data_IF_239319648976
#
_entry.id   IF_239319648976
#
_cell.length_a   1.000
_cell.length_b   1.000
_cell.length_c   1.000
_cell.angle_alpha   90.00
_cell.angle_beta   90.00
_cell.angle_gamma   90.00
#
_symmetry.space_group_name_H-M   'P 1'
#
loop_
_entity.id
_entity.type
_entity.pdbx_description
1 polymer ?
#
# COMPACT_ATOMS: atom_id res chain seq x y z
N UNK A 1 -11.12 -19.44 -30.09
CA UNK A 1 -10.21 -19.01 -29.56
C UNK A 1 -10.44 -18.14 -28.70
N UNK A 2 -9.85 -18.00 -27.28
CA UNK A 2 -11.16 -16.84 -26.45
C UNK A 2 -10.09 -15.54 -26.94
N UNK A 3 -10.33 -14.60 -26.87
CA UNK A 3 -9.63 -13.10 -27.32
C UNK A 3 -9.38 -12.55 -25.85
N UNK A 4 -8.39 -13.40 -25.21
CA UNK A 4 -8.12 -12.61 -23.71
C UNK A 4 -6.65 -12.60 -24.16
N UNK A 5 -6.60 -10.98 -23.36
CA UNK A 5 -5.03 -10.70 -23.73
C UNK A 5 -4.20 -11.28 -22.61
N UNK A 6 -2.94 -11.43 -23.48
CA UNK A 6 -2.19 -12.23 -22.52
C UNK A 6 -1.90 -11.63 -21.32
N UNK A 7 -1.61 -12.24 -20.15
CA UNK A 7 -1.65 -11.78 -18.67
C UNK A 7 -0.43 -10.81 -18.52
N UNK A 8 -0.96 -9.51 -17.79
CA UNK A 8 -0.09 -8.79 -17.41
C UNK A 8 -0.24 -8.56 -16.23
N UNK A 9 1.17 -7.93 -15.62
CA UNK A 9 1.00 -7.90 -14.01
C UNK A 9 1.38 -6.67 -13.63
N UNK A 10 0.93 -6.11 -12.76
CA UNK A 10 2.00 -4.79 -12.06
C UNK A 10 3.08 -4.82 -11.27
N UNK A 11 4.15 -4.38 -11.93
CA UNK A 11 5.31 -4.87 -11.31
C UNK A 11 6.03 -3.69 -10.59
N UNK A 12 5.83 -2.21 -11.09
CA UNK A 12 6.02 -1.06 -10.60
C UNK A 12 5.47 0.15 -11.02
N UNK A 13 5.73 1.32 -10.19
CA UNK A 13 5.11 2.47 -10.47
C UNK A 13 5.92 3.52 -10.31
N UNK A 14 5.86 4.45 -11.35
CA UNK A 14 6.46 5.73 -11.64
C UNK A 14 5.61 7.09 -10.93
N UNK A 15 6.58 8.02 -10.24
CA UNK A 15 6.32 9.57 -10.14
C UNK A 15 7.52 10.41 -10.33
N UNK A 16 6.44 11.47 -10.50
CA UNK A 16 7.36 12.59 -10.67
C UNK A 16 7.62 12.87 -9.39
N UNK A 17 8.77 14.28 -8.80
CA UNK A 17 8.82 14.62 -7.42
C UNK A 17 9.53 15.65 -7.96
N UNK A 18 9.32 16.48 -6.38
CA UNK A 18 9.93 17.95 -6.54
C UNK A 18 10.92 17.73 -5.98
N UNK A 19 11.52 17.23 -4.42
CA UNK A 19 12.19 17.03 -4.08
C UNK A 19 13.01 15.22 -3.94
N UNK A 20 13.66 15.00 -5.24
CA UNK A 20 14.03 13.41 -5.40
C UNK A 20 15.05 12.92 -3.93
N UNK A 21 15.79 13.47 -3.43
CA UNK A 21 16.77 13.49 -2.39
C UNK A 21 15.86 13.33 -0.79
N UNK A 22 14.60 14.04 -0.67
CA UNK A 22 13.93 13.74 0.49
C UNK A 22 12.84 12.67 0.16
N UNK A 23 12.27 11.89 -0.82
CA UNK A 23 11.75 11.00 -1.43
C UNK A 23 12.45 10.00 -1.09
N UNK A 24 13.98 9.90 -1.96
CA UNK A 24 14.10 8.60 -1.53
C UNK A 24 14.43 8.77 0.21
N UNK A 25 15.19 9.11 0.86
CA UNK A 25 15.83 9.48 2.42
C UNK A 25 14.07 9.12 2.98
N UNK A 26 13.33 9.14 2.59
CA UNK A 26 11.73 8.94 3.29
C UNK A 26 11.68 7.37 2.95
N UNK A 27 11.77 6.97 1.69
CA UNK A 27 11.32 5.74 1.46
C UNK A 27 12.36 4.32 1.80
N UNK A 28 13.33 5.71 1.49
CA UNK A 28 14.49 3.90 2.39
C UNK A 28 14.03 3.53 3.81
N UNK A 29 14.36 5.14 4.57
CA UNK A 29 13.93 5.02 5.72
C UNK A 29 12.43 4.03 6.90
N UNK A 30 11.52 4.96 5.89
CA UNK A 30 10.24 4.46 6.36
C UNK A 30 9.87 3.12 6.00
N UNK A 31 10.17 2.77 4.54
CA UNK A 31 9.10 1.61 4.17
C UNK A 31 10.96 0.44 3.82
N UNK A 32 11.71 0.87 4.12
CA UNK A 32 12.88 -0.04 3.48
C UNK A 32 13.56 -0.55 2.38
N UNK A 33 12.90 0.60 1.35
CA UNK A 33 13.35 0.05 -0.16
C UNK A 33 14.86 0.68 -0.13
N UNK A 34 15.95 0.29 -1.35
CA UNK A 34 16.82 0.18 -1.70
C UNK A 34 16.97 0.52 -2.81
N UNK A 35 17.85 1.49 -2.86
CA UNK A 35 17.88 2.38 -4.37
C UNK A 35 18.70 1.47 -5.06
N UNK A 36 18.18 0.86 -6.09
CA UNK A 36 19.40 0.01 -6.82
C UNK A 36 19.99 0.28 -7.95
N UNK A 37 19.55 1.67 -8.27
CA UNK A 37 20.04 2.76 -9.55
C UNK A 37 19.41 4.27 -9.76
N UNK A 38 20.65 4.95 -9.86
CA UNK A 38 19.92 6.51 -9.98
C UNK A 38 20.92 7.45 -11.08
N UNK A 39 20.45 8.65 -11.97
CA UNK A 39 21.27 9.19 -12.43
C UNK A 39 20.44 9.72 -13.25
N UNK A 40 21.15 10.91 -13.88
CA UNK A 40 20.77 11.40 -15.24
C UNK A 40 19.53 11.04 -16.13
N UNK A 41 17.73 11.53 -15.96
CA UNK A 41 17.21 10.90 -16.75
C UNK A 41 16.85 12.20 -17.93
N UNK A 42 17.09 11.26 -19.03
CA UNK A 42 17.25 11.42 -20.69
C UNK A 42 16.09 12.07 -21.00
N UNK A 43 15.04 12.97 -20.47
CA UNK A 43 13.83 13.51 -19.98
C UNK A 43 14.03 15.01 -19.75
N UNK A 44 15.50 14.84 -18.98
CA UNK A 44 15.81 16.21 -17.83
C UNK A 44 16.17 15.84 -16.14
N UNK A 45 16.64 16.22 -15.92
CA UNK A 45 16.89 15.96 -14.58
C UNK A 45 17.30 14.99 -13.94
N UNK A 46 16.94 14.53 -12.77
CA UNK A 46 17.53 13.11 -12.11
C UNK A 46 16.56 12.28 -12.16
N UNK A 47 17.21 10.29 -11.84
CA UNK A 47 16.22 9.93 -11.63
C UNK A 47 16.96 8.56 -10.66
N UNK A 48 15.91 7.99 -9.93
CA UNK A 48 15.93 6.98 -9.64
C UNK A 48 15.11 5.49 -8.85
N UNK A 49 15.30 4.84 -9.18
CA UNK A 49 15.23 3.27 -9.25
C UNK A 49 15.38 2.86 -7.45
N UNK A 50 13.91 2.35 -7.31
CA UNK A 50 14.36 1.49 -5.76
C UNK A 50 13.03 0.40 -5.49
N UNK A 51 14.18 -0.96 -4.99
CA UNK A 51 13.25 -1.80 -4.77
C UNK A 51 13.32 -3.02 -3.02
N UNK A 52 12.36 -3.44 -2.73
CA UNK A 52 12.84 -4.01 -1.75
C UNK A 52 12.51 -5.79 -2.16
N UNK A 53 12.53 -5.75 -3.58
CA UNK A 53 12.05 -7.60 -3.84
C UNK A 53 13.38 -7.78 -5.28
N UNK A 54 14.11 -8.88 -4.56
CA UNK A 54 15.43 -8.72 -5.25
C UNK A 54 14.94 -9.85 -7.01
N UNK A 55 13.72 -9.89 -6.90
CA UNK A 55 13.31 -10.43 -8.42
C UNK A 55 12.92 -8.85 -8.89
N UNK A 56 12.89 -7.39 -8.92
CA UNK A 56 12.24 -6.56 -9.52
C UNK A 56 13.17 -5.59 -8.99
N UNK A 57 14.36 -5.61 -10.31
CA UNK A 57 15.16 -4.09 -10.78
C UNK A 57 14.55 -3.13 -9.47
N UNK A 58 13.15 -2.34 -9.76
CA UNK A 58 12.74 -1.45 -8.93
C UNK A 58 10.44 -2.10 -8.96
N UNK A 59 10.23 -1.66 -7.66
CA UNK A 59 8.90 -1.18 -7.39
C UNK A 59 8.90 -0.14 -7.39
N UNK A 60 9.48 0.72 -7.60
CA UNK A 60 9.27 2.64 -7.42
C UNK A 60 10.09 2.84 -8.24
N UNK A 61 9.99 3.70 -9.69
CA UNK A 61 11.03 5.00 -9.89
C UNK A 61 10.94 5.91 -9.62
N UNK A 62 11.30 7.13 -9.23
CA UNK A 62 11.18 8.42 -8.98
C UNK A 62 11.73 9.36 -9.78
N UNK A 63 11.13 10.19 -10.79
CA UNK A 63 12.18 11.41 -11.85
C UNK A 63 11.88 12.80 -10.80
N UNK A 64 12.78 13.29 -11.11
CA UNK A 64 12.33 14.96 -10.53
C UNK A 64 11.76 15.45 -11.70
N UNK A 65 11.10 16.99 -11.77
CA UNK A 65 10.20 17.78 -12.19
C UNK A 65 8.85 17.72 -12.78
N UNK A 66 8.44 17.24 -11.35
CA UNK A 66 6.74 17.86 -11.02
C UNK A 66 7.14 19.01 -10.52
N UNK A 67 5.93 19.62 -11.43
CA UNK A 67 6.02 21.30 -10.96
C UNK A 67 5.13 21.63 -9.50
N UNK A 68 5.64 23.03 -9.11
CA UNK A 68 5.47 23.33 -8.04
C UNK A 68 3.89 23.19 -7.60
N UNK A 69 3.05 22.95 -6.58
CA UNK A 69 1.70 23.16 -6.28
C UNK A 69 0.78 22.13 -6.86
N UNK A 70 0.96 21.43 -8.23
CA UNK A 70 0.47 20.14 -8.87
C UNK A 70 -0.45 19.61 -7.77
N UNK A 71 -1.30 19.05 -7.79
CA UNK A 71 -1.46 17.83 -7.04
C UNK A 71 -1.15 16.44 -7.32
N UNK A 72 -1.23 15.92 -6.60
CA UNK A 72 -1.17 14.12 -6.92
C UNK A 72 -2.55 13.42 -8.04
N UNK A 73 -2.20 12.51 -8.73
CA UNK A 73 -2.87 12.27 -9.78
C UNK A 73 -3.28 10.51 -9.16
N UNK A 74 -2.33 10.19 -7.99
CA UNK A 74 -2.42 8.85 -7.23
C UNK A 74 -3.25 9.15 -6.13
N UNK A 75 -4.19 8.03 -6.00
CA UNK A 75 -5.08 8.16 -5.04
C UNK A 75 -4.19 7.61 -3.41
N UNK A 76 -2.95 6.51 -3.88
CA UNK A 76 -2.13 5.99 -2.91
C UNK A 76 -1.72 5.33 -3.80
N UNK A 77 -0.27 4.58 -2.93
CA UNK A 77 0.43 3.56 -2.98
C UNK A 77 -0.14 2.72 -1.93
N UNK A 78 0.14 1.74 -2.15
CA UNK A 78 -0.55 0.80 -1.74
C UNK A 78 0.71 -0.57 -1.16
N UNK A 79 1.26 -0.61 -0.12
CA UNK A 79 2.09 -1.98 0.14
C UNK A 79 1.90 -3.02 0.82
N UNK A 80 1.59 -4.27 1.02
CA UNK A 80 1.51 -5.42 1.41
C UNK A 80 2.72 -5.95 2.64
N UNK A 81 2.02 -5.76 3.92
CA UNK A 81 2.84 -6.58 5.25
C UNK A 81 2.31 -7.89 5.13
N UNK A 82 3.12 -8.91 5.60
CA UNK A 82 2.89 -9.94 5.57
C UNK A 82 1.85 -10.20 6.87
N UNK A 83 1.69 -9.45 8.09
CA UNK A 83 0.86 -10.27 9.06
C UNK A 83 0.32 -9.00 9.65
N UNK A 84 -0.80 -8.83 10.91
CA UNK A 84 -1.59 -7.72 11.28
C UNK A 84 -0.43 -7.23 12.44
N UNK A 85 0.55 -8.40 12.92
CA UNK A 85 1.42 -7.94 14.08
C UNK A 85 2.87 -7.09 13.76
N UNK A 86 3.08 -6.76 11.91
CA UNK A 86 3.86 -6.43 11.19
C UNK A 86 3.07 -5.06 11.36
N UNK A 87 1.97 -4.88 10.84
CA UNK A 87 1.39 -3.96 10.62
C UNK A 87 1.18 -2.71 11.83
N UNK A 88 0.88 -3.43 12.95
CA UNK A 88 1.41 -3.29 14.58
C UNK A 88 2.60 -2.04 15.08
N UNK A 89 3.32 -3.00 14.40
CA UNK A 89 5.02 -2.51 14.21
C UNK A 89 5.54 -1.58 13.90
N UNK A 90 5.06 -1.26 12.01
CA UNK A 90 4.89 -0.36 11.61
C UNK A 90 4.40 0.99 12.00
N UNK A 91 2.69 0.74 12.73
CA UNK A 91 2.02 1.78 13.31
C UNK A 91 2.98 2.46 14.29
N UNK A 92 3.97 1.79 15.00
CA UNK A 92 4.57 2.06 16.14
C UNK A 92 5.76 3.06 15.75
N UNK A 93 6.50 2.74 14.72
CA UNK A 93 7.52 3.27 13.97
C UNK A 93 6.97 4.36 13.37
N UNK A 94 5.81 4.65 12.46
CA UNK A 94 5.48 5.86 11.88
C UNK A 94 5.06 6.82 13.18
N UNK A 95 4.24 6.41 14.05
CA UNK A 95 4.33 7.67 15.32
C UNK A 95 5.56 7.86 15.86
N UNK A 96 6.59 7.10 16.12
CA UNK A 96 7.91 7.20 16.61
C UNK A 96 8.68 8.36 15.90
N UNK A 97 8.67 7.76 14.48
CA UNK A 97 8.67 8.92 13.23
C UNK A 97 8.43 10.40 12.97
N UNK A 98 7.40 10.85 13.57
CA UNK A 98 6.45 11.52 13.50
C UNK A 98 5.99 12.11 11.80
N UNK A 99 5.32 10.48 10.92
CA UNK A 99 5.09 10.97 10.14
C UNK A 99 3.66 10.96 10.37
N UNK A 100 3.28 12.12 8.84
CA UNK A 100 2.32 12.84 8.88
C UNK A 100 0.79 12.37 8.32
N UNK A 101 -0.20 12.56 8.77
CA UNK A 101 -1.51 12.07 8.55
C UNK A 101 -1.62 10.44 8.88
N UNK A 102 -1.46 10.04 9.82
CA UNK A 102 -1.09 8.57 10.21
C UNK A 102 -2.67 8.00 10.59
N UNK A 103 -3.33 7.20 9.85
CA UNK A 103 -4.67 7.21 9.78
C UNK A 103 -5.39 5.67 9.61
N UNK A 104 -5.42 4.83 10.80
CA UNK A 104 -5.62 3.45 10.88
C UNK A 104 -7.10 3.22 10.23
N UNK A 105 -7.11 2.07 9.24
CA UNK A 105 -8.69 1.70 9.48
C UNK A 105 -8.71 0.52 8.91
N UNK A 106 -9.89 -0.10 9.24
CA UNK A 106 -10.31 -1.44 9.41
C UNK A 106 -11.63 -1.58 8.28
N UNK A 107 -11.32 -2.20 7.30
CA UNK A 107 -12.03 -2.51 5.97
C UNK A 107 -13.24 -3.64 5.91
N UNK A 108 -12.72 -4.23 7.35
CA UNK A 108 -13.37 -5.83 7.02
C UNK A 108 -12.53 -6.78 6.82
N UNK A 109 -11.98 -6.94 5.43
CA UNK A 109 -11.40 -7.19 4.38
C UNK A 109 -10.07 -7.08 4.34
N UNK A 110 -9.38 -6.07 5.29
CA UNK A 110 -8.12 -5.44 5.21
C UNK A 110 -7.82 -4.61 6.62
N UNK A 111 -7.25 -4.98 6.80
CA UNK A 111 -6.66 -3.59 8.09
C UNK A 111 -5.09 -2.60 7.17
N UNK A 112 -5.51 -1.22 7.52
CA UNK A 112 -4.38 -0.31 6.67
C UNK A 112 -4.03 0.93 7.67
N UNK A 113 -2.59 1.53 7.83
CA UNK A 113 -2.27 2.85 7.62
C UNK A 113 -2.09 3.07 6.85
N UNK A 114 -2.98 4.53 6.18
CA UNK A 114 -2.51 5.49 5.29
C UNK A 114 -1.78 6.50 6.38
N UNK A 115 -1.03 6.83 5.38
CA UNK A 115 -0.28 8.11 5.83
C UNK A 115 0.36 8.75 4.61
N UNK A 116 0.91 9.90 4.85
CA UNK A 116 1.77 10.93 3.73
C UNK A 116 3.42 10.68 3.46
N UNK A 117 3.66 11.01 2.48
CA UNK A 117 5.16 11.20 2.09
C UNK A 117 5.45 12.83 2.10
N UNK A 118 6.58 12.92 2.08
CA UNK A 118 7.10 14.64 1.71
C UNK A 118 6.11 15.49 0.88
N UNK A 119 6.07 14.52 -0.11
CA UNK A 119 5.46 15.26 -1.19
C UNK A 119 3.69 15.12 -1.34
N UNK A 120 2.80 14.80 -0.47
CA UNK A 120 1.74 14.36 0.06
C UNK A 120 1.02 13.41 -0.37
N UNK A 121 1.62 12.24 -1.15
CA UNK A 121 1.41 11.35 -2.28
C UNK A 121 0.90 10.18 -0.71
N UNK A 122 -0.17 9.86 -0.46
CA UNK A 122 -1.04 9.35 0.09
C UNK A 122 -0.29 7.77 0.31
N UNK A 123 0.18 7.12 1.39
CA UNK A 123 0.66 5.06 1.11
C UNK A 123 -0.39 4.76 2.02
N UNK A 124 -0.70 3.66 1.85
CA UNK A 124 -0.91 2.71 2.05
C UNK A 124 -0.35 1.37 2.81
N UNK A 125 -0.04 1.20 3.92
CA UNK A 125 0.35 -0.43 4.29
C UNK A 125 -0.73 -1.03 4.77
N UNK A 126 -1.30 -2.54 4.07
CA UNK A 126 -2.03 -3.09 4.59
C UNK A 126 -1.94 -4.59 4.66
N UNK A 127 -2.74 -5.19 5.55
CA UNK A 127 -2.73 -6.51 5.60
C UNK A 127 -4.17 -6.91 5.23
N UNK A 128 -4.35 -7.86 5.04
CA UNK A 128 -5.95 -9.31 3.80
C UNK A 128 -5.74 -9.28 5.89
N UNK A 129 -7.54 -9.32 5.98
CA UNK A 129 -7.81 -10.25 6.62
C UNK A 129 -8.28 -11.31 7.29
N UNK A 130 -8.92 -12.28 7.48
CA UNK A 130 -9.18 -13.59 7.08
C UNK A 130 -10.90 -13.43 6.93
N UNK A 131 -11.09 -12.37 6.34
CA UNK A 131 -12.47 -12.66 5.92
C UNK A 131 -12.69 -11.39 4.96
N UNK A 132 -14.15 -11.56 4.29
CA UNK A 132 -14.50 -10.62 3.22
C UNK A 132 -15.54 -9.78 3.59
N UNK A 133 -15.70 -8.51 3.84
CA UNK A 133 -17.16 -7.78 2.92
C UNK A 133 -16.96 -6.72 2.39
N UNK A 134 -18.27 -6.33 1.61
CA UNK A 134 -18.81 -5.66 0.23
C UNK A 134 -17.39 -4.15 0.65
N UNK A 135 -16.87 -3.85 -0.21
CA UNK A 135 -16.12 -2.10 -0.37
C UNK A 135 -17.22 -1.37 -1.24
N UNK A 136 -17.05 -0.07 -0.64
CA UNK A 136 -16.26 0.36 0.06
C UNK A 136 -16.59 0.63 1.94
N UNK A 137 -15.56 -0.03 2.69
CA UNK A 137 -15.66 0.22 3.91
C UNK A 137 -14.60 0.64 4.83
N UNK A 138 -14.45 1.50 5.61
CA UNK A 138 -13.46 2.09 6.58
C UNK A 138 -13.90 2.28 7.67
N UNK A 139 -13.98 1.85 8.79
CA UNK A 139 -14.33 1.53 10.40
C UNK A 139 -12.77 2.36 11.30
N UNK A 140 -13.24 3.01 11.76
CA UNK A 140 -11.43 3.33 12.51
C UNK A 140 -10.70 2.42 12.93
N UNK A 141 -9.41 2.28 13.34
CA UNK A 141 -8.73 1.27 13.78
C UNK A 141 -8.19 1.88 15.17
N UNK A 142 -7.62 0.89 15.93
CA UNK A 142 -6.96 1.50 17.11
C UNK A 142 -5.88 0.07 16.84
N UNK A 143 -4.69 0.37 16.49
CA UNK A 143 -3.53 -0.84 16.02
C UNK A 143 -2.76 -0.86 17.40
N UNK A 144 -3.10 0.04 18.53
CA UNK A 144 -2.19 0.00 19.69
C UNK A 144 -2.66 -1.17 20.62
N UNK A 145 -4.26 -1.28 20.21
CA UNK A 145 -4.49 -2.41 21.05
C UNK A 145 -4.02 -3.96 20.21
N UNK A 146 -4.21 -5.09 21.64
CA UNK A 146 -3.69 -6.58 21.28
C UNK A 146 -4.35 -7.20 20.15
N UNK A 147 -3.30 -7.92 18.79
CA UNK A 147 -4.18 -8.48 17.91
C UNK A 147 -5.43 -9.62 17.87
N UNK A 148 -5.69 -9.78 19.07
CA UNK A 148 -6.80 -10.41 18.83
C UNK A 148 -7.65 -9.50 19.51
N UNK A 149 -7.77 -8.80 19.92
CA UNK A 149 -9.05 -7.69 20.26
C UNK A 149 -8.68 -7.10 18.72
N UNK A 150 -8.46 -6.68 17.84
CA UNK A 150 -8.49 -6.18 16.95
C UNK A 150 -9.42 -7.44 16.05
N UNK A 151 -9.14 -8.56 15.73
CA UNK A 151 -9.52 -9.54 15.06
C UNK A 151 -10.65 -9.92 15.91
N UNK A 152 -10.80 -9.72 17.06
CA UNK A 152 -12.29 -9.83 17.60
C UNK A 152 -13.78 -8.72 16.74
N UNK A 153 -13.18 -7.61 17.15
CA UNK A 153 -14.02 -6.31 16.51
C UNK A 153 -13.87 -6.73 15.48
N UNK A 154 -13.00 -7.07 14.36
CA UNK A 154 -12.96 -7.24 12.89
C UNK A 154 -14.26 -8.25 12.69
N UNK A 155 -14.27 -9.64 13.60
CA UNK A 155 -14.99 -10.39 12.66
C UNK A 155 -16.46 -10.16 13.45
N UNK A 156 -16.80 -9.04 14.56
CA UNK A 156 -17.95 -8.79 15.11
C UNK A 156 -18.63 -8.05 13.56
N UNK A 157 -17.69 -6.86 13.20
CA UNK A 157 -17.96 -6.49 12.02
C UNK A 157 -18.60 -7.24 10.93
N UNK A 158 -18.53 -8.18 10.47
CA UNK A 158 -18.65 -9.08 9.17
C UNK A 158 -19.61 -10.15 9.47
N UNK A 159 -19.84 -10.11 11.30
CA UNK A 159 -21.23 -11.33 11.21
C UNK A 159 -22.46 -10.95 11.03
N UNK A 160 -22.38 -9.43 11.21
CA UNK A 160 -23.52 -8.90 10.98
C UNK A 160 -23.91 -8.08 9.71
N UNK A 161 -22.83 -8.50 8.59
CA UNK A 161 -22.93 -8.01 7.22
C UNK A 161 -23.39 -8.86 6.59
N UNK A 162 -24.48 -9.13 5.56
CA UNK A 162 -25.06 -9.71 4.84
C UNK A 162 -24.29 -10.29 3.59
N UNK A 163 -23.33 -9.80 3.04
CA UNK A 163 -21.83 -9.81 2.41
C UNK A 163 -20.66 -10.56 2.81
N UNK A 164 -20.58 -10.31 4.32
CA UNK A 164 -19.48 -11.41 5.08
C UNK A 164 -19.64 -12.50 4.64
N UNK A 165 -17.99 -13.13 4.46
CA UNK A 165 -17.30 -14.54 4.41
C UNK A 165 -16.25 -14.43 4.69
N UNK A 166 -16.12 -15.81 4.87
CA UNK A 166 -14.72 -16.14 4.80
C UNK A 166 -13.90 -15.62 3.50
N UNK A 167 -12.32 -15.75 3.78
CA UNK A 167 -11.77 -14.85 2.66
C UNK A 167 -11.61 -16.36 1.62
N UNK A 168 -11.05 -17.30 1.76
CA UNK A 168 -10.83 -18.05 0.75
C UNK A 168 -12.28 -18.39 -0.06
N UNK A 169 -13.56 -18.14 0.69
CA UNK A 169 -14.36 -18.46 -0.59
C UNK A 169 -14.87 -17.38 -1.45
N UNK A 170 -14.53 -16.48 -0.78
CA UNK A 170 -14.33 -14.83 -1.53
C UNK A 170 -13.24 -15.09 -3.11
N UNK A 171 -12.34 -15.63 -2.63
CA UNK A 171 -11.25 -15.54 -3.33
C UNK A 171 -11.47 -16.92 -4.42
N UNK A 172 -11.58 -17.94 -3.97
CA UNK A 172 -12.81 -19.29 -5.15
C UNK A 172 -13.78 -18.46 -6.07
N UNK A 173 -14.26 -17.54 -5.78
CA UNK A 173 -15.51 -16.91 -6.51
C UNK A 173 -14.75 -15.78 -7.72
N UNK A 174 -14.22 -14.84 -6.92
CA UNK A 174 -13.08 -14.23 -8.26
C UNK A 174 -12.27 -14.91 -8.96
N UNK A 175 -11.32 -16.03 -8.80
CA UNK A 175 -10.57 -17.40 -9.42
C UNK A 175 -11.69 -17.30 -10.13
N UNK A 176 -12.61 -17.85 -10.38
CA UNK A 176 -13.90 -18.80 -10.97
C UNK A 176 -13.79 -17.61 -12.23
N UNK A 177 -14.48 -16.13 -11.76
CA UNK A 177 -14.32 -14.59 -12.55
C UNK A 177 -13.31 -14.39 -13.66
N UNK A 178 -12.13 -14.93 -13.36
CA UNK A 178 -10.95 -14.29 -13.75
C UNK A 178 -10.47 -15.39 -14.73
N UNK A 179 -10.99 -16.66 -14.85
CA UNK A 179 -11.09 -17.98 -15.46
C UNK A 179 -11.84 -17.71 -16.82
N UNK A 180 -12.72 -16.54 -16.68
CA UNK A 180 -13.82 -16.71 -17.77
C UNK A 180 -13.55 -15.36 -19.29
#
# INVERSE_FOLDING_TARGET
MTNRPPDAQLAHVGLFVRDLDAMIAFYTRILGLVVTDSGDYYMGGRIAFLSRNAEEHHQIVMASGRAEGSPTTINQLSFRVNSLEDLRRYYASLVAERVREINPRDHGNAWSIYFSDPEDNRIELYTPSPWYVKQPRGEPLDLSEPAEVILAKTEALIRDDPSGCAREAWMAKLQTRLAK
#
